data_IF_676668584774
#
_entry.id   IF_676668584774
#
_cell.length_a   1.000
_cell.length_b   1.000
_cell.length_c   1.000
_cell.angle_alpha   90.00
_cell.angle_beta   90.00
_cell.angle_gamma   90.00
#
_symmetry.space_group_name_H-M   'P 1'
#
loop_
_entity.id
_entity.type
_entity.pdbx_description
1 polymer ?
#
# COMPACT_ATOMS: atom_id res chain seq x y z
N UNK A 1 78.31 10.51 18.39
CA UNK A 1 76.79 11.04 18.46
C UNK A 1 76.35 10.64 16.89
N UNK A 2 75.94 9.38 16.27
CA UNK A 2 75.69 9.10 15.21
C UNK A 2 74.33 8.98 14.97
N UNK A 3 73.77 9.61 14.07
CA UNK A 3 72.31 9.74 13.73
C UNK A 3 72.11 8.78 12.45
N UNK A 4 70.69 8.20 13.43
CA UNK A 4 70.23 6.89 12.43
C UNK A 4 70.07 7.39 11.13
N UNK A 5 69.81 6.74 9.56
CA UNK A 5 69.07 7.17 8.46
C UNK A 5 67.78 6.82 8.51
N UNK A 6 67.07 7.67 8.07
CA UNK A 6 65.16 7.52 8.12
C UNK A 6 64.91 6.72 7.13
N UNK A 7 64.48 5.59 7.69
CA UNK A 7 63.44 4.37 6.66
C UNK A 7 62.67 5.12 6.04
N UNK A 8 62.68 5.08 5.20
CA UNK A 8 61.17 5.61 3.90
C UNK A 8 60.12 4.56 4.21
N UNK A 9 58.77 5.24 4.10
CA UNK A 9 57.92 4.35 4.57
C UNK A 9 57.77 3.31 3.33
N UNK A 10 57.21 2.10 3.78
CA UNK A 10 56.88 0.74 3.37
C UNK A 10 55.93 1.44 1.95
N UNK A 11 55.86 0.89 1.05
CA UNK A 11 55.21 1.32 -0.11
C UNK A 11 53.85 -0.46 0.73
N UNK A 12 52.63 0.39 0.59
CA UNK A 12 51.64 -0.25 1.08
C UNK A 12 51.20 -1.53 -0.38
N UNK A 13 51.04 -2.78 -0.35
CA UNK A 13 50.94 -3.48 -1.54
C UNK A 13 49.08 -3.36 -1.28
N UNK A 14 48.33 -2.39 -2.05
CA UNK A 14 47.56 -1.86 -2.82
C UNK A 14 46.81 -3.83 -2.95
N UNK A 15 46.13 -4.42 -1.66
CA UNK A 15 45.52 -5.73 -2.14
C UNK A 15 44.45 -4.61 -3.39
N UNK A 16 44.53 -5.37 -4.48
CA UNK A 16 43.52 -5.13 -5.57
C UNK A 16 42.97 -5.96 -5.45
N UNK A 17 41.62 -6.21 -5.12
CA UNK A 17 40.72 -6.65 -4.35
C UNK A 17 40.08 -7.17 -5.41
N UNK A 18 40.12 -8.46 -6.00
CA UNK A 18 39.36 -9.28 -7.24
C UNK A 18 37.93 -8.48 -7.74
N UNK A 19 38.23 -7.91 -8.45
CA UNK A 19 36.63 -6.86 -8.96
C UNK A 19 35.83 -8.13 -9.28
N UNK A 20 35.48 -9.47 -9.01
CA UNK A 20 34.12 -9.59 -9.38
C UNK A 20 32.97 -8.70 -9.57
N UNK A 21 32.85 -8.12 -10.33
CA UNK A 21 32.10 -6.84 -10.57
C UNK A 21 30.46 -7.85 -10.39
N UNK A 22 30.38 -6.97 -9.18
CA UNK A 22 28.80 -7.82 -8.73
C UNK A 22 27.56 -6.58 -9.02
N UNK A 23 27.51 -7.06 -10.51
CA UNK A 23 26.52 -6.46 -11.58
C UNK A 23 25.02 -6.14 -10.34
N UNK A 24 24.70 -5.03 -10.13
CA UNK A 24 23.54 -4.72 -10.07
C UNK A 24 22.18 -5.16 -10.88
N UNK A 25 21.19 -6.00 -11.02
CA UNK A 25 20.38 -6.73 -11.26
C UNK A 25 18.90 -6.13 -10.56
N UNK A 26 17.96 -6.24 -11.55
CA UNK A 26 16.31 -5.58 -10.78
C UNK A 26 16.28 -7.15 -9.80
N UNK A 27 16.54 -8.69 -10.24
CA UNK A 27 16.10 -9.66 -9.23
C UNK A 27 16.44 -9.50 -7.73
N UNK A 28 17.92 -8.88 -7.97
CA UNK A 28 19.12 -8.70 -6.57
C UNK A 28 18.11 -6.97 -5.96
N UNK A 29 17.73 -6.37 -6.62
CA UNK A 29 17.05 -5.21 -5.92
C UNK A 29 16.24 -6.00 -5.61
N UNK A 30 15.05 -6.59 -5.70
CA UNK A 30 13.71 -6.91 -5.48
C UNK A 30 14.06 -7.80 -3.82
N UNK A 31 14.83 -8.57 -3.77
CA UNK A 31 15.45 -9.78 -3.18
C UNK A 31 15.80 -8.96 -1.84
N UNK A 32 16.54 -7.68 -2.05
CA UNK A 32 16.94 -6.84 -1.39
C UNK A 32 16.08 -6.35 -0.61
N UNK A 33 14.80 -5.29 -1.41
CA UNK A 33 13.54 -4.98 -0.94
C UNK A 33 12.74 -5.95 -0.36
N UNK A 34 12.72 -6.99 -0.65
CA UNK A 34 12.07 -8.06 0.10
C UNK A 34 12.55 -8.22 1.77
N UNK A 35 14.04 -8.87 1.79
CA UNK A 35 14.72 -8.67 3.10
C UNK A 35 14.41 -7.29 4.16
N UNK A 36 14.42 -6.32 3.46
CA UNK A 36 14.09 -4.99 4.31
C UNK A 36 12.96 -5.34 4.57
N UNK A 37 11.47 -5.22 4.40
CA UNK A 37 10.31 -5.16 4.64
C UNK A 37 10.54 -6.25 5.81
N UNK A 38 10.91 -7.38 5.57
CA UNK A 38 10.66 -8.47 6.48
C UNK A 38 11.71 -8.52 7.95
N UNK A 39 12.82 -7.44 7.41
CA UNK A 39 13.50 -7.25 9.22
C UNK A 39 12.84 -6.09 10.13
N UNK A 40 12.15 -5.12 9.76
CA UNK A 40 11.46 -4.21 10.53
C UNK A 40 10.20 -5.06 10.91
N UNK A 41 10.71 -4.56 12.26
CA UNK A 41 9.84 -5.61 13.43
C UNK A 41 8.21 -4.76 13.09
N UNK A 42 8.60 -3.67 12.70
CA UNK A 42 6.93 -2.52 12.88
C UNK A 42 6.45 -2.79 11.60
N UNK A 43 6.87 -3.40 10.42
CA UNK A 43 5.98 -4.17 9.33
C UNK A 43 4.97 -4.97 9.83
N UNK A 44 5.78 -6.45 10.64
CA UNK A 44 4.83 -7.44 11.33
C UNK A 44 3.64 -6.93 12.09
N UNK A 45 3.48 -6.33 12.87
CA UNK A 45 2.69 -5.39 14.27
C UNK A 45 1.94 -4.88 12.47
N UNK A 46 2.07 -3.55 11.82
CA UNK A 46 1.33 -3.06 11.15
C UNK A 46 0.68 -4.28 10.32
N UNK A 47 1.04 -5.33 9.41
CA UNK A 47 0.26 -5.83 8.97
C UNK A 47 -0.83 -7.24 9.60
N UNK A 48 -0.04 -7.25 10.73
CA UNK A 48 -0.92 -8.04 11.98
C UNK A 48 -1.67 -7.20 12.34
N UNK A 49 -1.82 -6.41 12.62
CA UNK A 49 -3.23 -4.96 12.93
C UNK A 49 -3.87 -4.74 11.55
N UNK A 50 -3.83 -5.04 10.34
CA UNK A 50 -4.68 -4.98 9.19
C UNK A 50 -5.93 -6.10 9.15
N UNK A 51 -4.65 -7.39 9.40
CA UNK A 51 -5.33 -8.69 9.59
C UNK A 51 -6.65 -9.06 10.73
N UNK A 52 -6.10 -8.40 11.91
CA UNK A 52 -7.14 -8.08 13.25
C UNK A 52 -7.98 -7.11 13.00
N UNK A 53 -7.89 -6.06 12.72
CA UNK A 53 -8.74 -4.84 12.41
C UNK A 53 -9.88 -5.28 11.63
N UNK A 54 -9.60 -5.86 10.50
CA UNK A 54 -10.70 -6.31 9.50
C UNK A 54 -11.40 -7.68 10.01
N UNK A 55 -10.25 -8.68 10.35
CA UNK A 55 -11.44 -9.71 11.27
C UNK A 55 -12.12 -9.06 12.06
N UNK A 56 -11.80 -8.58 13.29
CA UNK A 56 -12.49 -8.05 14.50
C UNK A 56 -13.51 -7.62 14.23
N UNK A 57 -13.57 -6.06 13.13
CA UNK A 57 -14.65 -5.38 12.67
C UNK A 57 -15.84 -6.14 12.31
N UNK A 58 -15.01 -6.87 11.62
CA UNK A 58 -16.06 -7.67 10.60
C UNK A 58 -16.57 -8.80 11.14
N UNK A 59 -16.29 -9.41 11.98
CA UNK A 59 -16.53 -10.52 12.66
C UNK A 59 -17.70 -9.60 13.62
N UNK A 60 -16.98 -8.86 14.31
CA UNK A 60 -18.18 -8.13 15.72
C UNK A 60 -19.44 -7.34 15.03
N UNK A 61 -19.17 -6.53 13.91
CA UNK A 61 -20.57 -6.73 12.76
C UNK A 61 -21.66 -7.95 12.72
N UNK A 62 -21.02 -9.02 12.18
CA UNK A 62 -21.64 -10.09 11.90
C UNK A 62 -22.33 -10.60 13.20
N UNK A 63 -21.80 -10.65 14.03
CA UNK A 63 -22.17 -11.23 15.49
C UNK A 63 -23.18 -10.14 16.36
N UNK A 64 -23.50 -8.78 15.88
CA UNK A 64 -24.37 -7.77 16.60
C UNK A 64 -25.27 -7.42 15.40
N UNK A 65 -25.54 -8.27 14.67
CA UNK A 65 -26.24 -7.96 13.49
C UNK A 65 -27.59 -8.30 14.17
N UNK A 66 -28.61 -7.26 13.69
CA UNK A 66 -30.12 -7.50 13.40
C UNK A 66 -30.98 -7.30 12.22
N UNK A 67 -31.55 -8.00 12.25
CA UNK A 67 -32.93 -8.08 11.25
C UNK A 67 -33.55 -6.80 11.34
N UNK A 68 -33.89 -5.60 10.78
CA UNK A 68 -34.32 -4.21 10.45
C UNK A 68 -33.94 -3.51 11.40
N UNK A 69 -32.58 -3.16 11.61
CA UNK A 69 -31.86 -1.87 12.21
C UNK A 69 -31.17 -0.83 11.72
N UNK A 70 -31.14 -1.34 9.84
CA UNK A 70 -30.46 -0.89 9.00
C UNK A 70 -31.54 -0.36 7.70
N UNK A 71 -31.52 0.90 7.00
CA UNK A 71 -32.18 1.55 6.13
C UNK A 71 -31.87 0.47 4.30
N UNK A 72 -31.81 -0.36 4.08
CA UNK A 72 -31.59 -0.63 3.10
C UNK A 72 -30.87 -1.99 2.84
N UNK A 73 -31.07 -2.27 1.53
CA UNK A 73 -30.41 -3.80 1.39
C UNK A 73 -28.91 -3.11 1.53
N UNK A 74 -27.82 -4.19 2.47
CA UNK A 74 -26.50 -4.62 2.66
C UNK A 74 -25.93 -5.39 2.10
N UNK A 75 -24.45 -4.83 0.97
CA UNK A 75 -23.94 -6.17 0.50
C UNK A 75 -22.47 -6.22 1.85
N UNK A 76 -23.08 -8.20 1.66
CA UNK A 76 -22.56 -8.82 2.74
C UNK A 76 -20.88 -8.69 2.59
N UNK A 77 -20.16 -8.62 1.46
CA UNK A 77 -18.88 -8.58 1.14
C UNK A 77 -18.20 -7.19 2.04
N UNK A 78 -19.04 -6.02 1.97
CA UNK A 78 -19.06 -4.66 2.42
C UNK A 78 -19.12 -4.94 3.99
N UNK A 79 -20.34 -5.42 4.55
CA UNK A 79 -20.56 -5.26 5.94
C UNK A 79 -19.48 -6.60 6.87
N UNK A 80 -18.88 -7.66 5.84
CA UNK A 80 -18.39 -8.74 6.95
C UNK A 80 -16.82 -8.07 6.22
N UNK A 81 -16.24 -7.08 5.72
CA UNK A 81 -14.89 -6.51 5.43
C UNK A 81 -15.02 -5.31 5.81
N UNK A 82 -15.70 -4.60 6.79
CA UNK A 82 -15.80 -2.88 7.16
C UNK A 82 -14.17 -2.58 7.87
N UNK A 83 -13.98 -3.81 8.54
CA UNK A 83 -12.55 -3.38 9.05
C UNK A 83 -11.59 -3.07 8.30
N UNK A 84 -11.29 -3.60 7.02
CA UNK A 84 -10.53 -3.04 6.11
C UNK A 84 -10.30 -2.13 5.85
N UNK A 85 -10.96 -1.16 6.07
CA UNK A 85 -11.16 0.19 5.59
C UNK A 85 -9.91 1.09 6.78
N UNK A 86 -9.93 0.55 7.79
CA UNK A 86 -8.55 0.96 8.55
C UNK A 86 -7.97 0.33 8.02
N UNK A 87 -7.70 -1.08 8.02
CA UNK A 87 -6.21 -1.52 7.41
C UNK A 87 -5.64 -0.90 5.69
N UNK A 88 -6.56 -0.63 5.06
CA UNK A 88 -5.97 0.04 4.28
C UNK A 88 -5.27 1.71 4.47
N UNK A 89 -5.94 2.78 5.29
CA UNK A 89 -4.69 3.66 6.10
C UNK A 89 -3.65 3.36 6.58
N UNK A 90 -3.61 1.88 7.26
CA UNK A 90 -2.50 1.29 8.01
C UNK A 90 -1.07 1.15 6.64
N UNK A 91 -1.95 0.28 5.62
CA UNK A 91 -1.17 -0.02 4.45
C UNK A 91 -0.53 1.34 4.11
N UNK A 92 -1.50 1.98 3.56
CA UNK A 92 -1.39 3.50 2.90
C UNK A 92 -0.11 3.82 3.58
N UNK A 93 -0.12 3.67 5.45
CA UNK A 93 1.08 4.55 5.96
C UNK A 93 2.34 3.95 6.18
N UNK A 94 2.58 2.48 6.22
CA UNK A 94 3.47 1.23 6.25
C UNK A 94 3.78 1.74 4.14
N UNK A 95 3.19 1.72 3.46
CA UNK A 95 3.73 2.35 2.15
C UNK A 95 4.46 3.33 1.96
N UNK A 96 4.32 4.24 2.54
CA UNK A 96 4.93 5.58 2.77
C UNK A 96 6.04 5.57 3.81
N UNK A 97 6.01 4.91 5.04
CA UNK A 97 7.40 4.83 6.17
C UNK A 97 7.98 3.39 5.05
N UNK A 98 8.03 2.72 4.32
CA UNK A 98 9.16 2.19 3.68
C UNK A 98 9.74 2.58 2.60
N UNK A 99 9.17 3.98 2.05
CA UNK A 99 10.00 4.94 1.14
C UNK A 99 10.70 6.40 1.81
N UNK A 100 9.68 6.72 2.77
CA UNK A 100 9.65 8.33 2.92
C UNK A 100 10.59 7.97 4.21
N UNK A 101 10.69 6.37 4.91
CA UNK A 101 11.27 6.20 6.73
C UNK A 101 12.54 6.18 6.02
N UNK A 102 13.44 5.66 5.06
CA UNK A 102 14.44 5.69 4.49
C UNK A 102 15.55 7.38 4.59
N UNK A 103 14.62 8.15 4.53
CA UNK A 103 15.18 9.04 3.59
C UNK A 103 15.26 10.45 4.96
N UNK A 104 14.73 9.81 6.10
CA UNK A 104 14.30 10.25 7.49
C UNK A 104 16.33 9.66 8.32
N UNK A 105 16.30 8.40 8.00
CA UNK A 105 17.40 7.98 8.20
C UNK A 105 18.39 7.85 7.45
N UNK A 106 18.49 8.22 6.79
CA UNK A 106 19.81 8.62 5.63
C UNK A 106 20.33 7.44 4.69
N UNK A 107 19.78 6.46 4.95
CA UNK A 107 19.54 4.81 4.24
C UNK A 107 19.66 4.87 2.67
N UNK A 108 18.61 6.04 2.54
CA UNK A 108 18.47 6.20 0.95
C UNK A 108 20.12 6.29 0.11
N UNK A 109 20.88 6.91 1.00
CA UNK A 109 22.65 6.99 -0.06
C UNK A 109 23.12 6.01 0.18
N UNK A 110 22.77 5.14 1.11
CA UNK A 110 23.44 4.09 1.27
C UNK A 110 22.92 2.91 0.10
N UNK A 111 21.90 3.19 -0.17
CA UNK A 111 20.78 2.26 -1.26
C UNK A 111 20.91 2.39 -3.01
N UNK A 112 21.32 4.20 -2.68
CA UNK A 112 21.55 4.61 -4.10
C UNK A 112 23.29 4.54 -4.55
N UNK A 113 24.21 4.58 -3.60
CA UNK A 113 25.42 4.46 -3.95
C UNK A 113 25.91 2.70 -4.40
N UNK A 114 24.58 1.61 -3.96
CA UNK A 114 25.07 0.79 -4.08
C UNK A 114 24.30 0.45 -5.25
N UNK A 115 22.90 1.18 -5.57
CA UNK A 115 22.22 0.79 -6.75
C UNK A 115 22.52 2.24 -7.67
N UNK A 116 23.42 2.01 -9.11
CA UNK A 116 23.46 3.57 -9.53
C UNK A 116 22.08 3.96 -10.13
N UNK A 117 21.34 3.00 -10.87
CA UNK A 117 19.75 3.38 -11.50
C UNK A 117 18.88 3.40 -10.17
N UNK A 118 18.63 4.71 -10.16
CA UNK A 118 17.53 5.30 -9.25
C UNK A 118 16.36 4.21 -9.34
N UNK A 119 15.68 4.18 -10.40
CA UNK A 119 14.39 3.53 -11.09
C UNK A 119 13.88 2.51 -10.63
N UNK A 120 14.84 1.66 -11.17
CA UNK A 120 14.91 -0.07 -10.21
C UNK A 120 14.68 0.30 -9.05
N UNK A 121 14.83 0.34 -7.70
CA UNK A 121 14.61 0.58 -6.28
C UNK A 121 13.11 0.92 -6.52
N UNK A 122 12.90 2.08 -6.84
CA UNK A 122 11.61 2.51 -6.59
C UNK A 122 10.00 1.39 -6.89
N UNK A 123 10.93 0.92 -8.50
CA UNK A 123 9.94 -0.17 -8.89
C UNK A 123 9.56 -1.36 -8.11
N UNK A 124 10.63 -2.15 -7.58
CA UNK A 124 11.11 -3.02 -6.73
C UNK A 124 10.33 -2.49 -5.46
N UNK A 125 10.43 -1.83 -4.56
CA UNK A 125 9.67 -1.36 -4.18
C UNK A 125 8.00 -1.14 -3.91
N UNK A 126 7.81 -0.57 -4.77
CA UNK A 126 6.01 -0.85 -5.56
C UNK A 126 5.44 -1.91 -5.44
N UNK A 127 6.37 -2.78 -6.33
CA UNK A 127 6.09 -4.45 -6.37
C UNK A 127 6.22 -5.49 -5.30
N UNK A 128 7.19 -5.33 -4.58
CA UNK A 128 7.30 -6.07 -3.39
C UNK A 128 6.03 -5.82 -2.30
N UNK A 129 6.08 -4.38 -1.90
CA UNK A 129 4.87 -4.00 -1.04
C UNK A 129 3.90 -3.90 -1.56
N UNK A 130 3.43 -3.78 -2.85
CA UNK A 130 2.55 -4.33 -3.56
C UNK A 130 1.57 -5.44 -3.19
N UNK A 131 2.45 -6.29 -3.88
CA UNK A 131 2.37 -7.96 -3.74
C UNK A 131 2.14 -8.24 -2.06
N UNK A 132 2.61 -7.93 -1.10
CA UNK A 132 2.20 -8.35 -0.26
C UNK A 132 1.45 -8.03 0.45
N UNK A 133 0.89 -6.67 0.47
CA UNK A 133 -0.11 -6.29 0.56
C UNK A 133 -1.61 -6.95 -0.08
N UNK A 134 -1.35 -6.91 -1.16
CA UNK A 134 -2.49 -7.74 -2.00
C UNK A 134 -2.82 -9.30 -1.34
N UNK A 135 -2.09 -10.18 -1.28
CA UNK A 135 -1.67 -11.54 -0.44
C UNK A 135 -2.12 -11.22 1.11
N UNK A 136 -1.58 -10.51 1.70
CA UNK A 136 -2.67 -9.99 2.70
C UNK A 136 -3.62 -10.11 3.23
N UNK A 137 -3.89 -8.84 2.06
CA UNK A 137 -5.43 -8.23 1.99
C UNK A 137 -6.69 -9.70 1.37
N UNK A 138 -5.90 -10.30 0.25
CA UNK A 138 -7.11 -11.75 0.25
C UNK A 138 -7.08 -12.29 1.08
N UNK A 139 -5.78 -12.92 2.03
CA UNK A 139 -6.00 -13.70 2.71
C UNK A 139 -6.56 -13.81 4.03
N UNK A 140 -6.65 -12.23 4.21
CA UNK A 140 -7.49 -12.08 5.56
C UNK A 140 -8.77 -11.94 5.05
N UNK A 141 -9.27 -11.32 3.95
CA UNK A 141 -10.70 -11.41 2.89
C UNK A 141 -10.74 -12.86 3.08
N UNK A 142 -10.10 -13.54 2.52
CA UNK A 142 -10.94 -15.32 2.40
C UNK A 142 -11.28 -16.11 3.84
N UNK A 143 -10.23 -15.59 4.81
CA UNK A 143 -10.69 -16.17 6.41
C UNK A 143 -11.73 -15.15 6.94
N UNK A 144 -11.51 -14.16 7.26
CA UNK A 144 -12.73 -13.15 7.44
C UNK A 144 -13.92 -13.49 7.24
N UNK A 145 -13.99 -13.00 5.39
CA UNK A 145 -15.56 -13.58 4.96
C UNK A 145 -16.35 -14.30 5.15
N UNK A 146 -15.60 -15.40 5.26
CA UNK A 146 -16.25 -16.82 5.59
C UNK A 146 -16.78 -16.93 7.09
N UNK A 147 -15.79 -16.67 7.71
CA UNK A 147 -15.99 -16.35 9.55
C UNK A 147 -17.21 -15.58 9.64
N UNK A 148 -16.91 -14.15 9.24
CA UNK A 148 -18.53 -13.05 9.73
C UNK A 148 -19.36 -13.91 9.18
N UNK A 149 -19.52 -14.46 8.05
CA UNK A 149 -20.87 -14.82 7.42
C UNK A 149 -21.50 -15.91 8.15
N UNK A 150 -20.59 -16.98 8.67
CA UNK A 150 -21.16 -17.91 10.07
C UNK A 150 -22.41 -17.01 11.10
N UNK A 151 -22.25 -15.89 11.49
CA UNK A 151 -22.86 -14.99 12.44
C UNK A 151 -24.07 -14.82 12.15
N UNK A 152 -23.90 -14.68 10.02
CA UNK A 152 -25.18 -13.70 9.76
C UNK A 152 -25.78 -15.26 8.72
N UNK A 153 -25.48 -16.54 9.30
CA UNK A 153 -26.14 -17.33 8.60
C UNK A 153 -27.74 -17.43 8.78
N UNK A 154 -28.50 -17.44 8.21
CA UNK A 154 -30.33 -17.37 7.97
C UNK A 154 -30.80 -15.71 8.17
N UNK A 155 -30.01 -14.79 7.91
CA UNK A 155 -29.92 -13.04 7.70
C UNK A 155 -30.26 -13.04 6.17
N UNK A 156 -30.78 -12.40 5.77
CA UNK A 156 -31.26 -11.52 4.49
C UNK A 156 -29.68 -11.56 3.64
N UNK A 157 -28.71 -10.83 4.12
CA UNK A 157 -27.11 -10.59 3.61
C UNK A 157 -26.45 -12.07 4.02
N UNK A 158 -27.08 -13.44 4.44
CA UNK A 158 -26.30 -14.73 4.13
C UNK A 158 -25.65 -14.59 2.65
N UNK A 159 -24.60 -15.17 2.26
CA UNK A 159 -23.43 -15.12 0.98
C UNK A 159 -22.46 -16.08 1.42
N UNK A 160 -22.35 -16.98 0.52
CA UNK A 160 -21.00 -18.14 0.55
C UNK A 160 -19.85 -17.67 -0.78
N UNK A 161 -19.01 -18.23 -0.67
CA UNK A 161 -17.50 -17.75 -1.49
C UNK A 161 -18.28 -18.15 -2.77
N UNK A 162 -19.25 -19.00 -2.65
CA UNK A 162 -19.57 -19.38 -4.39
C UNK A 162 -20.72 -18.89 -4.84
N UNK A 163 -20.98 -17.72 -4.13
CA UNK A 163 -22.20 -16.89 -4.64
C UNK A 163 -21.65 -15.51 -5.51
N UNK A 164 -22.65 -15.37 -6.69
CA UNK A 164 -22.02 -14.84 -7.70
C UNK A 164 -21.90 -13.34 -7.03
N UNK A 165 -20.52 -12.66 -8.02
CA UNK A 165 -19.41 -11.31 -7.26
C UNK A 165 -18.84 -11.45 -6.03
N UNK A 166 -19.12 -12.40 -4.83
CA UNK A 166 -18.14 -12.53 -3.85
C UNK A 166 -16.91 -12.43 -4.02
N UNK A 167 -16.45 -13.63 -5.11
CA UNK A 167 -15.06 -14.12 -5.03
C UNK A 167 -14.52 -13.24 -5.86
N UNK A 168 -15.18 -12.64 -6.84
CA UNK A 168 -14.60 -10.85 -7.31
C UNK A 168 -14.35 -10.16 -6.61
N UNK A 169 -15.44 -9.87 -6.23
CA UNK A 169 -15.28 -8.93 -4.28
C UNK A 169 -13.69 -8.81 -3.70
N UNK A 170 -13.70 -10.52 -3.21
CA UNK A 170 -12.51 -10.22 -2.43
C UNK A 170 -11.39 -10.03 -3.36
N UNK A 171 -10.64 -10.43 -4.31
CA UNK A 171 -10.13 -10.04 -5.36
C UNK A 171 -9.91 -8.54 -5.53
N UNK A 172 -10.70 -7.90 -6.07
CA UNK A 172 -10.67 -6.69 -6.55
C UNK A 172 -10.61 -5.70 -4.89
N UNK A 173 -10.83 -6.27 -4.29
CA UNK A 173 -10.60 -5.63 -2.53
C UNK A 173 -9.22 -5.73 -2.08
N UNK A 174 -8.57 -7.07 -2.45
CA UNK A 174 -7.19 -7.07 -2.36
C UNK A 174 -6.45 -6.20 -3.51
N UNK A 175 -7.03 -6.18 -4.63
CA UNK A 175 -6.06 -5.44 -5.69
C UNK A 175 -6.34 -3.98 -5.20
N UNK A 176 -7.09 -3.56 -4.83
CA UNK A 176 -7.95 -1.95 -4.79
C UNK A 176 -6.79 -1.61 -3.51
N UNK A 177 -6.73 -2.76 -2.31
CA UNK A 177 -5.77 -2.35 -1.09
C UNK A 177 -3.81 -2.09 -1.52
N UNK A 178 -3.75 -2.75 -2.73
CA UNK A 178 -2.37 -3.39 -2.95
C UNK A 178 -2.34 -1.37 -3.58
N UNK A 179 -3.25 -1.37 -4.14
CA UNK A 179 -2.67 -0.14 -5.02
C UNK A 179 -2.78 1.14 -3.90
N UNK A 180 -3.63 1.40 -3.14
CA UNK A 180 -3.54 1.85 -1.94
C UNK A 180 -2.48 1.70 -1.49
N UNK A 181 -1.64 1.01 -0.93
CA UNK A 181 -0.14 0.53 -0.53
C UNK A 181 0.45 1.37 -1.47
N UNK A 182 0.65 0.78 -2.62
CA UNK A 182 1.70 1.53 -4.02
C UNK A 182 1.38 2.74 -3.87
N UNK A 183 0.30 3.38 -4.14
CA UNK A 183 0.06 5.02 -3.78
C UNK A 183 0.72 5.57 -2.59
N UNK A 184 0.89 5.02 -1.57
CA UNK A 184 1.89 5.51 -0.28
C UNK A 184 3.41 5.47 -0.41
N UNK A 185 3.76 4.50 -0.89
CA UNK A 185 4.92 3.59 -1.36
C UNK A 185 5.37 5.32 -2.63
N UNK A 186 4.58 5.88 -3.86
CA UNK A 186 4.35 6.70 -4.30
C UNK A 186 4.47 7.73 -3.69
N UNK A 187 3.42 8.62 -2.40
CA UNK A 187 3.91 9.87 -2.43
C UNK A 187 5.41 9.76 -1.37
N UNK A 188 5.22 8.81 -0.64
CA UNK A 188 6.38 8.74 0.63
C UNK A 188 7.84 9.36 -0.57
N UNK A 189 7.56 8.50 -1.95
CA UNK A 189 9.21 8.78 -2.28
C UNK A 189 8.98 9.88 -2.95
N UNK A 190 8.08 10.54 -3.46
CA UNK A 190 7.48 11.66 -3.61
C UNK A 190 8.45 13.05 -2.97
N UNK A 191 7.58 12.72 -1.69
CA UNK A 191 7.58 13.74 -0.62
C UNK A 191 8.81 13.86 0.51
N UNK A 192 9.70 12.76 0.29
CA UNK A 192 10.44 12.68 1.03
C UNK A 192 10.69 12.68 2.36
N UNK A 193 9.75 13.15 3.64
CA UNK A 193 9.58 12.24 4.56
C UNK A 193 7.96 12.55 5.23
N UNK A 194 7.97 11.51 6.33
CA UNK A 194 6.90 11.01 6.74
C UNK A 194 6.06 11.87 7.15
N UNK A 195 6.30 12.96 7.67
CA UNK A 195 4.89 13.54 8.28
C UNK A 195 4.30 14.25 7.12
N UNK A 196 5.18 15.17 6.77
CA UNK A 196 4.53 16.03 4.98
C UNK A 196 3.70 14.79 4.12
N UNK A 197 4.44 13.26 3.68
CA UNK A 197 3.65 12.42 3.45
C UNK A 197 2.52 11.91 4.11
N UNK A 198 2.37 11.57 5.11
CA UNK A 198 1.28 11.35 5.74
C UNK A 198 0.05 12.43 6.04
N UNK A 199 0.65 13.57 5.98
CA UNK A 199 -0.35 14.77 6.04
C UNK A 199 -1.54 14.90 4.58
N UNK A 200 -0.44 14.91 3.44
CA UNK A 200 -0.56 14.80 2.33
C UNK A 200 -1.56 13.36 1.66
N UNK A 201 -1.40 12.42 2.19
CA UNK A 201 -1.70 11.61 2.14
C UNK A 201 -3.69 11.90 2.43
N UNK A 202 -3.31 11.73 3.81
CA UNK A 202 -4.81 12.50 4.86
C UNK A 202 -5.40 13.35 3.92
N UNK A 203 -5.01 14.10 3.56
CA UNK A 203 -5.41 15.71 3.00
C UNK A 203 -6.44 15.20 1.68
N UNK A 204 -5.31 14.71 0.55
CA UNK A 204 -6.20 14.82 -0.58
C UNK A 204 -6.68 13.60 -0.87
N UNK A 205 -6.66 12.27 0.43
CA UNK A 205 -7.44 11.06 0.17
C UNK A 205 -8.86 10.83 0.65
N UNK A 206 -8.96 11.66 1.90
CA UNK A 206 -9.53 11.57 2.91
C UNK A 206 -10.53 12.98 3.09
N UNK A 207 -9.93 14.39 3.75
CA UNK A 207 -9.97 15.63 3.84
C UNK A 207 -11.02 16.11 2.37
N UNK A 208 -10.45 15.91 1.49
CA UNK A 208 -10.76 16.65 0.03
C UNK A 208 -11.74 16.16 -0.40
N UNK A 209 -11.81 14.28 -0.35
CA UNK A 209 -13.11 13.63 -1.17
C UNK A 209 -14.80 14.26 -0.33
N UNK A 210 -14.18 14.16 1.57
CA UNK A 210 -15.33 14.73 2.56
C UNK A 210 -15.98 16.03 2.46
N UNK A 211 -15.02 16.86 1.68
CA UNK A 211 -16.05 18.50 1.82
C UNK A 211 -15.66 18.86 0.50
N UNK A 212 -15.41 18.04 -0.77
CA UNK A 212 -15.79 18.75 -2.09
C UNK A 212 -17.05 18.76 -2.47
N UNK A 213 -18.31 17.29 -1.97
CA UNK A 213 -19.54 17.30 -2.20
C UNK A 213 -19.91 18.83 -1.36
N UNK A 214 -19.48 20.00 -0.50
CA UNK A 214 -20.47 20.71 -0.19
C UNK A 214 -19.89 22.28 -1.27
N UNK A 215 -19.34 21.81 -2.10
CA UNK A 215 -19.07 22.97 -2.61
C UNK A 215 -20.59 23.08 -4.06
N UNK A 216 -20.93 24.17 -4.55
CA UNK A 216 -22.35 24.24 -5.35
C UNK A 216 -21.75 23.86 -7.30
N UNK A 217 -20.80 22.80 -7.38
CA UNK A 217 -20.66 22.40 -8.67
C UNK A 217 -20.60 20.82 -9.09
N UNK A 218 -21.07 20.94 -10.03
CA UNK A 218 -22.14 19.11 -10.04
C UNK A 218 -20.63 18.42 -10.67
N UNK A 219 -19.72 19.36 -11.31
CA UNK A 219 -18.44 18.32 -11.88
C UNK A 219 -17.90 17.72 -10.72
N UNK A 220 -17.87 18.85 -9.36
CA UNK A 220 -17.11 17.81 -7.51
C UNK A 220 -17.45 16.46 -7.47
N UNK A 221 -18.78 16.28 -7.51
CA UNK A 221 -19.59 14.92 -7.03
C UNK A 221 -18.70 14.20 -7.96
N UNK A 222 -19.05 14.22 -9.76
CA UNK A 222 -18.13 13.32 -10.27
C UNK A 222 -16.15 13.30 -10.14
N UNK A 223 -16.20 14.46 -9.89
CA UNK A 223 -14.81 14.29 -9.27
C UNK A 223 -14.05 13.51 -8.11
N UNK A 224 -15.42 13.25 -6.93
CA UNK A 224 -14.95 12.88 -5.67
C UNK A 224 -15.51 11.18 -6.02
N UNK A 225 -16.19 10.86 -7.05
CA UNK A 225 -16.29 9.26 -7.23
C UNK A 225 -15.06 8.65 -8.30
N UNK A 226 -14.18 9.51 -8.88
CA UNK A 226 -12.63 8.88 -9.23
C UNK A 226 -11.55 9.61 -8.24
N UNK A 227 -11.46 9.54 -6.86
CA UNK A 227 -10.56 9.16 -6.25
C UNK A 227 -10.48 8.29 -5.26
N UNK A 228 -9.06 7.78 -5.17
CA UNK A 228 -8.45 6.26 -4.53
C UNK A 228 -9.60 5.87 -3.74
N UNK A 229 -10.54 6.63 -2.99
CA UNK A 229 -11.33 5.87 -1.65
C UNK A 229 -12.42 5.70 -1.82
N UNK A 230 -13.03 6.16 -2.79
CA UNK A 230 -14.37 6.47 -3.10
C UNK A 230 -14.29 5.20 -3.95
N UNK A 231 -13.21 5.04 -5.45
CA UNK A 231 -12.83 4.13 -6.18
C UNK A 231 -13.17 2.63 -5.37
N UNK A 232 -12.55 2.40 -4.03
CA UNK A 232 -12.64 1.08 -3.52
C UNK A 232 -13.97 0.70 -2.84
N UNK A 233 -14.95 1.77 -2.84
CA UNK A 233 -16.13 1.46 -2.62
C UNK A 233 -16.72 0.50 -3.70
N UNK A 234 -16.83 0.04 -4.89
CA UNK A 234 -17.63 -0.94 -5.86
C UNK A 234 -16.57 -2.04 -6.09
N UNK A 235 -15.19 -1.92 -5.51
CA UNK A 235 -14.31 -3.16 -5.44
C UNK A 235 -14.95 -3.49 -4.18
N UNK A 236 -14.98 -3.51 -2.88
CA UNK A 236 -15.24 -3.75 -2.05
C UNK A 236 -17.33 -4.54 -1.96
N UNK A 237 -17.88 -4.63 -2.67
CA UNK A 237 -19.00 -5.15 -2.70
C UNK A 237 -19.07 -5.85 -4.06
N UNK A 238 -19.85 -7.24 -3.19
CA UNK A 238 -20.45 -8.49 -4.39
C UNK A 238 -20.79 -7.51 -5.47
N UNK A 239 -22.46 -6.79 -4.78
CA UNK A 239 -23.49 -6.64 -5.98
C UNK A 239 -23.15 -4.83 -5.89
N UNK A 240 -22.24 -4.16 -6.30
CA UNK A 240 -21.92 -2.80 -6.32
C UNK A 240 -23.23 -1.80 -6.75
N UNK A 241 -23.59 -0.38 -6.15
CA UNK A 241 -24.59 -0.23 -6.66
C UNK A 241 -24.99 0.30 -8.10
N UNK A 242 -25.49 0.63 -8.65
CA UNK A 242 -25.94 1.21 -10.15
C UNK A 242 -25.42 2.56 -10.37
N UNK A 243 -24.87 3.17 -9.55
CA UNK A 243 -25.15 4.59 -8.82
C UNK A 243 -23.34 4.57 -9.04
N UNK A 244 -22.74 3.62 -9.02
CA UNK A 244 -21.53 3.44 -8.49
C UNK A 244 -20.34 3.37 -9.72
N UNK A 245 -19.43 4.04 -10.15
CA UNK A 245 -18.44 3.02 -11.20
C UNK A 245 -18.09 1.92 -11.26
N UNK A 246 -18.08 1.60 -12.39
CA UNK A 246 -17.97 0.13 -12.15
C UNK A 246 -16.64 -0.18 -11.98
N UNK A 247 -16.67 -1.64 -11.79
CA UNK A 247 -15.45 -2.57 -10.87
C UNK A 247 -14.07 -2.21 -12.18
N UNK A 248 -14.51 -1.75 -13.68
CA UNK A 248 -13.32 -2.20 -14.14
C UNK A 248 -12.84 -0.68 -14.14
N UNK A 249 -13.92 0.76 -14.19
CA UNK A 249 -13.66 1.87 -13.83
C UNK A 249 -12.69 2.18 -12.65
N UNK A 250 -13.10 1.73 -11.92
CA UNK A 250 -12.52 1.40 -10.37
C UNK A 250 -11.41 1.36 -10.86
N UNK A 251 -10.67 0.12 -10.70
CA UNK A 251 -9.56 -0.60 -11.00
C UNK A 251 -8.81 0.37 -11.90
N UNK A 252 -9.11 0.81 -12.92
CA UNK A 252 -8.38 2.10 -13.93
C UNK A 252 -7.82 2.69 -13.30
N UNK A 253 -9.45 3.65 -12.25
CA UNK A 253 -8.83 4.91 -11.57
C UNK A 253 -7.77 4.92 -10.08
N UNK A 254 -7.83 3.72 -9.67
CA UNK A 254 -6.95 3.37 -8.76
C UNK A 254 -5.59 3.33 -9.36
N UNK A 255 -5.39 2.56 -10.44
CA UNK A 255 -4.02 2.12 -11.10
C UNK A 255 -3.78 3.69 -11.70
N UNK A 256 -4.61 4.61 -12.22
CA UNK A 256 -4.17 5.93 -12.68
C UNK A 256 -3.49 6.28 -11.81
N UNK A 257 -4.18 6.99 -10.54
CA UNK A 257 -3.78 7.25 -9.28
C UNK A 257 -2.07 6.64 -8.82
N UNK A 258 -2.17 5.54 -9.10
CA UNK A 258 -1.05 4.68 -8.16
C UNK A 258 0.50 5.00 -9.71
N UNK A 259 0.07 5.11 -10.48
CA UNK A 259 1.04 5.55 -11.63
C UNK A 259 1.16 6.79 -11.83
N UNK A 260 0.48 7.63 -11.70
CA UNK A 260 0.66 8.99 -11.48
C UNK A 260 1.93 9.75 -10.38
N UNK A 261 1.43 8.68 -9.23
CA UNK A 261 2.49 8.98 -7.65
C UNK A 261 3.49 8.62 -8.26
N UNK A 262 3.67 7.34 -8.38
CA UNK A 262 4.88 6.42 -9.50
C UNK A 262 5.61 7.41 -10.40
N UNK A 263 5.27 7.90 -11.09
CA UNK A 263 5.42 8.95 -12.03
C UNK A 263 6.11 10.07 -11.86
N UNK A 264 5.21 10.99 -10.85
CA UNK A 264 5.95 12.07 -10.10
C UNK A 264 7.50 11.90 -9.23
N UNK A 265 6.79 10.55 -8.80
CA UNK A 265 8.19 10.40 -7.97
C UNK A 265 9.49 9.37 -8.40
N UNK A 266 9.49 9.15 -9.51
CA UNK A 266 10.46 8.70 -10.71
C UNK A 266 10.90 10.19 -11.29
N UNK A 267 9.83 10.54 -11.73
CA UNK A 267 10.72 12.36 -12.13
C UNK A 267 11.17 13.04 -11.36
N UNK A 268 10.98 12.68 -9.97
CA UNK A 268 11.69 13.61 -9.04
C UNK A 268 13.11 12.71 -8.22
N UNK A 269 12.97 11.71 -8.79
CA UNK A 269 14.12 10.85 -8.56
C UNK A 269 15.38 11.25 -10.00
N UNK A 270 14.78 11.09 -10.82
CA UNK A 270 15.74 11.63 -12.15
C UNK A 270 16.11 13.34 -11.95
N UNK A 271 15.59 14.04 -11.17
CA UNK A 271 15.56 15.79 -11.38
C UNK A 271 16.43 16.11 -10.42
N UNK A 272 16.41 14.88 -9.06
CA UNK A 272 17.38 15.97 -7.77
C UNK A 272 18.04 14.58 -7.44
N UNK A 273 19.23 14.76 -6.90
CA UNK A 273 19.82 14.08 -6.73
C UNK A 273 19.71 13.71 -4.65
N UNK A 274 20.25 13.08 -4.08
CA UNK A 274 20.41 12.13 -3.35
C UNK A 274 21.51 13.29 -1.54
#
# INVERSE_FOLDING_TARGET
MSTPPLTAPGTGRTHAAAGGGYRVTYPRVLRAEWSKLWSLRSTWYSLAAVAVLAAGIGLAIGASYTDGGGDGPQDPVEVSLLGLNFGLLILAVLGILTTAGEWSTGMVRTTMSAVPRRLPVLWAKAVVFGTVSFVLTLATALVTFPLAQAFLAGTPIAAGLGDPGVGRALVTTAAGAALIAVLGVAVGALLRGVPASIGAFVAVLMVVPSVAPLLPYDWVEDAVAYTPLAAMEPLMAAHPAPDLPSIGTALVTMAVWAAAGLAGAALRLRRHDV
#
